data_IF_584730301966
#
_entry.id   IF_584730301966
#
_cell.length_a   1.000
_cell.length_b   1.000
_cell.length_c   1.000
_cell.angle_alpha   90.00
_cell.angle_beta   90.00
_cell.angle_gamma   90.00
#
_symmetry.space_group_name_H-M   'P 1'
#
loop_
_entity.id
_entity.type
_entity.pdbx_description
1 polymer ?
#
# COMPACT_ATOMS: atom_id res chain seq x y z
N UNK A 1 15.82 9.81 -21.49
CA UNK A 1 14.58 10.78 -22.24
C UNK A 1 14.70 11.07 -23.43
N UNK A 2 16.31 11.89 -23.44
CA UNK A 2 16.06 12.99 -24.36
C UNK A 2 16.87 11.95 -25.71
N UNK A 3 17.14 10.46 -25.20
CA UNK A 3 17.78 9.47 -26.68
C UNK A 3 16.20 8.96 -27.10
N UNK A 4 15.13 9.20 -26.35
CA UNK A 4 14.03 8.89 -27.32
C UNK A 4 12.61 10.23 -27.33
N UNK A 5 13.40 11.28 -27.37
CA UNK A 5 12.54 12.06 -28.11
C UNK A 5 10.85 12.33 -27.07
N UNK A 6 11.35 12.21 -25.62
CA UNK A 6 10.09 12.29 -24.86
C UNK A 6 10.60 13.60 -23.67
N UNK A 7 11.55 14.02 -24.18
CA UNK A 7 12.05 15.53 -23.15
C UNK A 7 11.08 16.48 -23.54
N UNK A 8 10.26 16.62 -24.33
CA UNK A 8 9.15 17.88 -24.78
C UNK A 8 7.63 17.12 -24.09
N UNK A 9 7.47 16.63 -24.02
CA UNK A 9 6.06 15.93 -23.42
C UNK A 9 6.09 15.32 -21.97
N UNK A 10 6.99 15.15 -21.44
CA UNK A 10 7.11 14.72 -19.91
C UNK A 10 7.80 15.85 -18.98
N UNK A 11 6.89 16.76 -18.19
CA UNK A 11 7.80 17.18 -17.22
C UNK A 11 8.47 16.32 -16.09
N UNK A 12 9.62 16.55 -16.26
CA UNK A 12 10.59 15.08 -15.79
C UNK A 12 10.68 15.87 -13.73
N UNK A 13 10.93 17.44 -14.00
CA UNK A 13 10.87 17.84 -12.43
C UNK A 13 9.60 17.41 -11.58
N UNK A 14 8.27 17.35 -12.26
CA UNK A 14 7.48 17.27 -12.23
C UNK A 14 7.01 16.00 -11.70
N UNK A 15 7.47 14.88 -12.43
CA UNK A 15 7.46 13.54 -11.85
C UNK A 15 8.42 13.89 -10.48
N UNK A 16 9.56 13.80 -10.65
CA UNK A 16 10.51 13.76 -9.72
C UNK A 16 9.85 14.31 -7.93
N UNK A 17 9.17 15.35 -8.28
CA UNK A 17 8.46 15.73 -6.99
C UNK A 17 7.06 14.81 -6.84
N UNK A 18 6.63 14.18 -7.57
CA UNK A 18 6.06 12.92 -7.47
C UNK A 18 6.13 11.45 -6.41
N UNK A 19 6.92 11.02 -7.47
CA UNK A 19 7.98 10.55 -6.57
C UNK A 19 8.82 10.57 -5.52
N UNK A 20 8.80 11.73 -4.79
CA UNK A 20 9.93 12.12 -3.79
C UNK A 20 8.11 12.45 -2.51
N UNK A 21 7.15 12.21 -2.95
CA UNK A 21 6.33 12.08 -2.31
C UNK A 21 5.23 10.91 -1.08
N UNK A 22 6.02 9.76 -2.44
CA UNK A 22 5.68 8.43 -2.29
C UNK A 22 7.01 8.25 -0.68
N UNK A 23 8.12 8.72 -0.69
CA UNK A 23 8.84 8.61 0.81
C UNK A 23 8.21 8.73 2.05
N UNK A 24 8.79 7.25 2.66
CA UNK A 24 8.45 7.40 4.01
C UNK A 24 9.56 6.80 4.91
N UNK A 25 9.40 7.06 6.10
CA UNK A 25 9.06 8.81 6.27
C UNK A 25 9.48 9.40 6.01
N UNK A 26 7.69 10.45 5.72
CA UNK A 26 8.04 11.40 5.22
C UNK A 26 8.65 13.05 5.68
N UNK A 27 9.68 13.08 5.11
CA UNK A 27 10.56 14.71 5.66
C UNK A 27 10.01 15.88 6.13
N UNK A 28 10.02 16.09 7.26
CA UNK A 28 9.21 17.12 8.38
C UNK A 28 9.41 18.72 7.79
N UNK A 29 10.63 18.92 6.80
CA UNK A 29 10.41 20.15 6.42
C UNK A 29 10.29 19.83 4.99
N UNK A 30 9.48 19.35 4.53
CA UNK A 30 8.69 18.76 2.99
C UNK A 30 7.86 20.08 2.84
N UNK A 31 7.75 20.76 1.95
CA UNK A 31 6.84 21.70 1.61
C UNK A 31 6.82 21.44 -0.17
N UNK A 32 5.42 20.72 -0.21
CA UNK A 32 5.34 21.07 -1.86
C UNK A 32 5.29 22.54 -2.58
N UNK A 33 6.26 22.45 -3.47
CA UNK A 33 6.33 24.24 -3.73
C UNK A 33 6.28 23.99 -5.27
N UNK A 34 5.74 25.18 -5.77
CA UNK A 34 5.16 25.80 -7.00
C UNK A 34 4.20 24.59 -7.76
N UNK A 35 3.23 23.85 -7.62
CA UNK A 35 2.38 22.93 -7.72
C UNK A 35 1.26 22.71 -7.55
N UNK A 36 0.11 23.06 -9.08
CA UNK A 36 -1.12 23.70 -9.09
C UNK A 36 -2.20 22.73 -8.22
N UNK A 37 -3.46 23.45 -8.03
CA UNK A 37 -4.29 22.12 -7.33
C UNK A 37 -4.52 20.42 -8.03
N UNK A 38 -4.34 20.54 -9.37
CA UNK A 38 -4.49 19.94 -10.10
C UNK A 38 -2.92 18.51 -10.01
N UNK A 39 -2.09 19.26 -9.49
CA UNK A 39 -0.81 18.62 -9.48
C UNK A 39 -0.70 18.19 -8.19
N UNK A 40 -1.20 18.20 -7.25
CA UNK A 40 -1.57 18.19 -5.72
C UNK A 40 -2.15 17.18 -6.19
N UNK A 41 -3.87 16.98 -6.40
CA UNK A 41 -4.25 15.66 -6.64
C UNK A 41 -3.09 14.74 -7.33
N UNK A 42 -3.08 14.81 -8.46
CA UNK A 42 -1.86 13.93 -9.12
C UNK A 42 -1.07 12.71 -8.05
N UNK A 43 -0.47 14.17 -7.52
CA UNK A 43 0.51 13.59 -6.96
C UNK A 43 0.46 12.38 -5.74
N UNK A 44 -0.97 12.96 -4.77
CA UNK A 44 -1.69 11.96 -4.50
C UNK A 44 -2.37 11.07 -4.77
N UNK A 45 -2.72 10.80 -5.83
CA UNK A 45 -3.26 9.44 -6.65
C UNK A 45 -1.80 8.61 -6.88
N UNK A 46 -0.74 8.86 -7.13
CA UNK A 46 0.28 8.46 -7.30
C UNK A 46 0.96 8.00 -6.00
N UNK A 47 0.80 8.82 -4.69
CA UNK A 47 1.18 8.16 -3.58
C UNK A 47 0.47 7.22 -3.38
N UNK A 48 -1.01 7.24 -3.28
CA UNK A 48 -2.04 6.34 -3.02
C UNK A 48 -2.04 4.94 -3.91
N UNK A 49 -1.54 5.27 -5.00
CA UNK A 49 -0.79 4.13 -6.24
C UNK A 49 0.38 3.42 -5.74
N UNK A 50 0.92 3.63 -5.37
CA UNK A 50 2.61 3.53 -4.27
C UNK A 50 1.95 2.27 -3.02
N UNK A 51 2.02 3.16 -2.11
CA UNK A 51 0.65 2.66 -1.19
C UNK A 51 -0.01 1.13 -0.70
N UNK A 52 -1.19 1.20 -1.89
CA UNK A 52 -2.29 0.16 -2.32
C UNK A 52 -1.22 -1.28 -3.15
N UNK A 53 -0.46 -0.64 -4.14
CA UNK A 53 0.29 -1.61 -4.43
C UNK A 53 1.35 -2.37 -4.02
N UNK A 54 2.33 -1.51 -2.95
CA UNK A 54 2.43 -2.30 -1.36
C UNK A 54 2.23 -3.32 -0.73
N UNK A 55 1.03 -2.59 -0.03
CA UNK A 55 0.14 -2.98 0.80
C UNK A 55 -1.20 -4.04 0.86
N UNK A 56 -1.54 -4.04 -0.44
CA UNK A 56 -2.78 -4.97 -1.38
C UNK A 56 -1.97 -6.30 -1.75
N UNK A 57 -0.87 -6.25 -1.62
CA UNK A 57 0.15 -7.16 -2.41
C UNK A 57 -0.10 -8.27 -1.49
N UNK A 58 -0.92 -9.58 -2.35
CA UNK A 58 -0.92 -10.98 -1.38
C UNK A 58 0.18 -11.73 -0.78
N UNK A 59 1.69 -10.69 -1.09
CA UNK A 59 2.41 -11.53 -0.40
C UNK A 59 3.20 -10.46 0.75
N UNK A 60 2.17 -9.50 1.07
CA UNK A 60 2.76 -8.88 1.67
C UNK A 60 3.54 -8.80 2.95
N UNK A 61 2.69 -10.20 3.61
CA UNK A 61 3.40 -10.53 5.18
C UNK A 61 4.67 -11.20 4.89
N UNK A 62 5.54 -12.03 3.86
CA UNK A 62 6.27 -12.12 3.08
C UNK A 62 7.59 -11.62 2.89
N UNK A 63 6.97 -9.96 2.89
CA UNK A 63 7.76 -9.03 2.64
C UNK A 63 7.90 -8.22 3.67
N UNK A 64 7.61 -8.06 5.07
CA UNK A 64 7.80 -7.50 6.22
C UNK A 64 9.52 -8.05 6.44
N UNK A 65 10.12 -8.46 6.85
CA UNK A 65 11.50 -9.00 7.07
C UNK A 65 12.23 -8.33 6.13
N UNK A 66 11.98 -8.69 4.99
CA UNK A 66 12.76 -6.90 3.98
C UNK A 66 12.65 -5.77 4.08
N UNK A 67 11.38 -5.56 4.04
CA UNK A 67 11.35 -3.87 4.63
C UNK A 67 11.51 -3.92 5.72
N UNK A 68 11.75 -4.32 6.94
CA UNK A 68 12.33 -4.04 8.47
C UNK A 68 13.89 -4.01 8.06
N UNK A 69 14.30 -4.75 7.08
CA UNK A 69 16.30 -4.54 6.64
C UNK A 69 16.64 -3.29 6.03
N UNK A 70 15.54 -2.97 5.02
CA UNK A 70 15.44 -1.49 4.25
C UNK A 70 15.23 -0.59 5.27
N UNK A 71 14.36 -0.62 6.11
CA UNK A 71 14.17 0.59 7.19
C UNK A 71 15.64 0.59 8.37
N UNK A 72 16.15 -0.53 8.72
CA UNK A 72 17.72 -0.95 9.33
C UNK A 72 18.79 0.32 8.38
N UNK A 73 18.91 -0.39 6.65
CA UNK A 73 19.95 0.31 6.00
C UNK A 73 19.67 1.89 5.99
N UNK A 74 18.49 2.61 5.86
CA UNK A 74 18.12 4.06 5.91
C UNK A 74 18.42 4.15 7.61
N UNK A 75 18.25 3.50 8.13
CA UNK A 75 18.01 3.96 10.01
C UNK A 75 16.52 4.60 10.30
N UNK A 76 16.01 4.59 9.42
CA UNK A 76 14.10 4.76 9.65
C UNK A 76 13.32 3.44 10.79
N UNK A 77 14.55 2.66 10.74
CA UNK A 77 13.68 1.38 11.85
C UNK A 77 13.65 2.14 13.50
N UNK A 78 14.82 2.99 13.73
CA UNK A 78 15.33 3.59 14.61
C UNK A 78 14.13 5.07 15.20
N UNK A 79 13.97 5.55 14.24
CA UNK A 79 13.10 6.52 14.39
C UNK A 79 11.54 6.61 14.03
N UNK A 80 11.06 4.68 13.96
CA UNK A 80 10.11 4.46 14.09
C UNK A 80 9.59 3.37 14.93
N UNK A 81 11.05 3.05 15.70
CA UNK A 81 10.82 2.56 17.31
C UNK A 81 10.88 0.81 16.82
N UNK A 82 11.29 0.19 15.86
CA UNK A 82 11.44 -1.03 15.28
C UNK A 82 12.61 -1.31 15.61
N UNK A 83 12.65 -2.63 16.19
CA UNK A 83 13.89 -3.22 16.60
C UNK A 83 14.19 -4.80 15.76
N UNK A 84 12.82 -5.17 15.55
CA UNK A 84 12.86 -6.78 15.21
C UNK A 84 11.39 -6.74 13.82
N UNK A 85 11.59 -7.27 12.88
CA UNK A 85 10.82 -7.52 11.67
C UNK A 85 9.29 -7.36 12.32
N UNK A 86 9.46 -8.29 13.55
CA UNK A 86 7.52 -8.32 14.20
C UNK A 86 7.11 -6.95 14.26
N UNK A 87 8.15 -5.80 15.02
CA UNK A 87 7.46 -4.77 15.27
C UNK A 87 6.88 -3.87 13.99
N UNK A 88 6.83 -4.05 12.80
CA UNK A 88 6.51 -3.59 11.42
C UNK A 88 5.02 -4.29 11.27
N UNK A 89 4.85 -5.43 11.93
CA UNK A 89 4.24 -6.05 11.93
C UNK A 89 3.08 -5.89 12.79
N UNK A 90 3.43 -5.95 13.83
CA UNK A 90 2.84 -5.40 14.80
C UNK A 90 1.92 -3.97 14.50
N UNK A 91 2.82 -3.04 14.43
CA UNK A 91 2.38 -1.33 14.12
C UNK A 91 1.65 -1.37 13.20
N UNK A 92 1.11 -2.24 11.81
CA UNK A 92 0.13 -2.00 10.75
C UNK A 92 -0.49 -1.59 10.70
N UNK A 93 -1.54 -2.18 11.41
CA UNK A 93 -3.13 -1.27 11.64
C UNK A 93 -3.37 -0.08 12.43
N UNK A 94 -1.85 0.36 13.00
CA UNK A 94 -2.17 2.08 13.49
C UNK A 94 -1.58 2.48 12.28
N UNK A 95 -0.37 1.89 11.45
CA UNK A 95 -0.14 2.89 10.63
C UNK A 95 -0.80 2.81 9.49
N UNK A 96 -1.85 1.69 9.03
CA UNK A 96 -2.97 1.74 8.04
C UNK A 96 -3.87 2.91 8.43
N UNK A 97 -4.11 2.92 9.54
CA UNK A 97 -5.29 4.11 10.03
C UNK A 97 -4.94 5.54 10.40
N UNK A 98 -4.01 5.87 10.53
CA UNK A 98 -3.26 7.17 10.51
C UNK A 98 -2.15 7.50 9.57
N UNK A 99 -1.78 6.68 8.76
CA UNK A 99 -0.91 7.13 7.79
C UNK A 99 -1.82 6.97 6.33
N UNK A 100 -1.81 5.92 6.18
CA UNK A 100 -2.38 5.20 4.89
C UNK A 100 -3.82 5.32 4.17
N UNK A 101 -4.58 4.76 5.28
CA UNK A 101 -6.22 5.04 5.16
C UNK A 101 -6.56 7.23 4.44
N UNK A 102 -6.25 7.73 5.30
CA UNK A 102 -6.22 9.29 4.86
C UNK A 102 -5.84 9.43 3.54
N UNK A 103 -5.00 8.74 3.08
CA UNK A 103 -4.12 9.14 1.53
C UNK A 103 -4.65 8.14 0.54
N UNK A 104 -5.20 7.10 0.85
CA UNK A 104 -5.48 6.21 -0.11
C UNK A 104 -7.30 6.66 -0.33
N UNK A 105 -8.26 7.21 0.18
CA UNK A 105 -9.62 7.24 0.64
C UNK A 105 -10.08 7.70 -0.94
N UNK A 106 -9.65 8.49 -1.67
CA UNK A 106 -9.95 8.47 -2.65
C UNK A 106 -9.60 8.03 -4.23
N UNK A 107 -8.48 7.57 -4.24
CA UNK A 107 -7.92 6.14 -4.96
C UNK A 107 -8.91 4.92 -4.58
N UNK A 108 -9.38 4.75 -3.85
CA UNK A 108 -10.05 4.10 -3.71
C UNK A 108 -11.88 3.68 -3.92
N UNK A 109 -12.03 5.21 -4.41
CA UNK A 109 -13.54 5.27 -4.79
C UNK A 109 -12.97 5.20 -7.16
N UNK A 110 -11.59 5.39 -7.63
CA UNK A 110 -11.74 4.95 -8.46
C UNK A 110 -11.49 3.38 -8.29
N UNK A 111 -10.70 2.71 -8.17
CA UNK A 111 -10.11 1.03 -7.77
C UNK A 111 -11.66 0.02 -7.44
N UNK A 112 -13.36 0.88 -6.89
CA UNK A 112 -14.44 0.59 -6.58
C UNK A 112 -14.87 0.30 -7.58
N UNK A 113 -14.42 0.70 -9.02
CA UNK A 113 -15.22 1.14 -10.62
C UNK A 113 -14.58 -0.82 -11.19
N UNK A 114 -14.09 -1.19 -10.74
CA UNK A 114 -13.48 -2.61 -11.50
C UNK A 114 -13.24 -3.94 -10.96
N UNK A 115 -14.04 -5.08 -11.44
CA UNK A 115 -13.39 -5.69 -10.56
C UNK A 115 -12.11 -6.53 -9.90
N UNK A 116 -11.10 -6.01 -10.60
CA UNK A 116 -9.58 -5.94 -10.56
C UNK A 116 -9.31 -5.08 -9.11
N UNK A 117 -9.69 -3.33 -9.03
CA UNK A 117 -9.54 -2.85 -8.08
C UNK A 117 -10.25 -3.21 -6.92
N UNK A 118 -11.64 -3.34 -6.80
CA UNK A 118 -11.76 -4.27 -5.72
C UNK A 118 -11.04 -5.25 -5.10
N UNK A 119 -10.84 -6.30 -6.11
CA UNK A 119 -9.68 -7.08 -5.16
C UNK A 119 -8.58 -6.44 -4.57
N UNK A 120 -7.58 -5.56 -4.92
CA UNK A 120 -7.18 -4.63 -4.51
C UNK A 120 -7.23 -4.41 -2.87
N UNK A 121 -8.88 -3.70 -3.25
CA UNK A 121 -9.32 -2.86 -2.13
C UNK A 121 -9.17 -3.83 -0.51
N UNK A 122 -10.18 -5.25 -1.11
CA UNK A 122 -10.25 -6.26 -0.29
C UNK A 122 -8.74 -6.61 0.22
N UNK A 123 -7.92 -6.94 -0.52
CA UNK A 123 -6.59 -7.50 -0.05
C UNK A 123 -5.81 -6.49 1.00
N UNK A 124 -6.44 -5.22 0.45
CA UNK A 124 -5.80 -4.24 1.81
C UNK A 124 -6.63 -4.69 3.17
N UNK A 125 -7.94 -4.48 3.17
CA UNK A 125 -8.50 -4.50 4.10
C UNK A 125 -8.71 -6.06 4.68
N UNK A 126 -7.89 -7.10 4.48
CA UNK A 126 -7.40 -8.17 4.88
C UNK A 126 -6.54 -8.09 5.49
N UNK A 127 -5.46 -7.58 4.78
CA UNK A 127 -4.16 -7.66 6.00
C UNK A 127 -4.10 -6.89 7.19
N UNK A 128 -5.22 -5.80 7.20
CA UNK A 128 -5.04 -4.86 8.36
C UNK A 128 -6.11 -5.73 8.99
N UNK A 129 -7.24 -6.44 8.73
CA UNK A 129 -8.39 -7.39 9.78
C UNK A 129 -7.35 -8.66 10.08
N UNK A 130 -6.19 -9.17 9.51
CA UNK A 130 -5.47 -9.48 10.47
C UNK A 130 -4.64 -9.62 11.31
N UNK A 131 -4.00 -8.74 10.81
CA UNK A 131 -2.90 -7.88 12.50
C UNK A 131 -4.09 -7.49 13.39
N UNK A 132 -5.35 -7.17 13.13
CA UNK A 132 -6.04 -6.51 14.28
C UNK A 132 -6.26 -7.50 15.13
N UNK A 133 -7.00 -8.77 14.41
CA UNK A 133 -7.76 -9.56 15.25
C UNK A 133 -6.61 -11.12 15.45
N UNK A 134 -5.15 -10.85 15.15
CA UNK A 134 -3.77 -11.99 15.32
C UNK A 134 -4.27 -12.97 16.44
N UNK A 135 -4.42 -11.95 17.51
CA UNK A 135 -4.79 -12.74 19.15
C UNK A 135 -6.01 -13.68 19.32
N UNK A 136 -6.91 -13.16 18.11
CA UNK A 136 -8.15 -13.77 18.57
C UNK A 136 -8.28 -14.96 16.80
N UNK A 137 -7.07 -14.71 15.95
CA UNK A 137 -8.05 -16.04 15.20
C UNK A 137 -6.90 -17.08 15.47
N UNK A 138 -7.57 -18.32 15.27
CA UNK A 138 -6.71 -19.45 15.30
C UNK A 138 -5.88 -19.52 14.04
N UNK A 139 -4.68 -20.28 14.30
CA UNK A 139 -3.57 -20.83 13.04
C UNK A 139 -4.73 -21.27 11.83
N UNK A 140 -5.27 -22.11 12.49
CA UNK A 140 -6.36 -22.85 11.20
C UNK A 140 -7.31 -21.37 10.55
N UNK A 141 -8.31 -20.51 11.28
CA UNK A 141 -8.37 -19.63 10.66
C UNK A 141 -7.58 -18.60 9.47
N UNK A 142 -6.44 -18.53 10.02
CA UNK A 142 -5.59 -17.37 9.38
C UNK A 142 -5.04 -18.05 7.68
N UNK A 143 -5.02 -19.52 7.96
CA UNK A 143 -4.83 -20.04 6.89
C UNK A 143 -6.00 -20.34 6.10
N UNK A 144 -6.94 -20.58 6.59
CA UNK A 144 -8.31 -20.48 5.47
C UNK A 144 -8.59 -19.08 5.20
N UNK A 145 -8.13 -17.58 5.67
CA UNK A 145 -8.32 -16.41 5.11
C UNK A 145 -7.28 -16.25 4.26
N UNK A 146 -6.01 -16.93 4.10
CA UNK A 146 -5.08 -17.18 3.32
C UNK A 146 -5.09 -17.91 2.14
N UNK A 147 -6.04 -18.62 1.86
CA UNK A 147 -6.32 -19.28 0.76
C UNK A 147 -7.38 -18.50 0.25
N UNK A 148 -8.62 -18.19 0.99
CA UNK A 148 -9.78 -17.54 0.36
C UNK A 148 -8.65 -16.07 -0.60
N UNK A 149 -8.37 -15.60 0.26
CA UNK A 149 -7.04 -14.37 -0.29
C UNK A 149 -6.35 -14.94 -1.55
N UNK A 150 -5.80 -15.82 -1.68
CA UNK A 150 -5.54 -16.03 -2.88
C UNK A 150 -6.48 -16.65 -4.25
N UNK A 151 -7.28 -17.24 -3.88
CA UNK A 151 -8.46 -17.75 -4.64
C UNK A 151 -9.34 -16.76 -5.10
N UNK A 152 -9.33 -15.30 -4.37
CA UNK A 152 -10.22 -14.08 -5.17
C UNK A 152 -8.59 -13.69 -5.87
N UNK A 153 -8.08 -13.71 -5.34
CA UNK A 153 -6.55 -13.36 -6.52
C UNK A 153 -6.46 -13.72 -7.92
N UNK A 154 -6.66 -15.38 -7.57
CA UNK A 154 -6.22 -15.75 -8.77
C UNK A 154 -8.08 -16.53 -9.69
N UNK A 155 -9.14 -15.87 -9.03
CA UNK A 155 -10.08 -16.26 -9.70
C UNK A 155 -10.47 -14.70 -10.56
N UNK A 156 -10.69 -14.79 -12.03
CA UNK A 156 -11.33 -14.02 -12.72
C UNK A 156 -12.37 -13.45 -12.46
N UNK A 157 -12.96 -13.91 -11.45
CA UNK A 157 -14.59 -13.89 -11.16
C UNK A 157 -14.94 -14.03 -9.72
N UNK A 158 -15.80 -12.60 -9.80
CA UNK A 158 -15.88 -12.63 -7.90
C UNK A 158 -17.13 -12.97 -7.37
N UNK A 159 -18.14 -13.93 -8.32
CA UNK A 159 -19.10 -14.55 -7.87
C UNK A 159 -19.04 -16.36 -7.53
N UNK A 160 -17.71 -16.68 -8.15
CA UNK A 160 -17.38 -17.88 -8.06
C UNK A 160 -16.40 -18.01 -6.64
N UNK A 161 -16.24 -17.04 -6.34
CA UNK A 161 -15.19 -16.55 -5.13
C UNK A 161 -16.19 -16.71 -4.00
N UNK A 162 -17.51 -15.68 -3.59
CA UNK A 162 -18.45 -16.05 -2.85
C UNK A 162 -19.66 -16.90 -2.64
N UNK A 163 -19.57 -17.98 -3.74
CA UNK A 163 -20.20 -19.12 -3.59
C UNK A 163 -19.31 -20.56 -2.68
N UNK A 164 -17.96 -19.84 -2.44
CA UNK A 164 -17.32 -20.59 -1.82
C UNK A 164 -17.19 -20.34 -0.01
N UNK A 165 -17.88 -19.35 -0.05
CA UNK A 165 -17.54 -18.54 1.89
C UNK A 165 -18.65 -18.53 2.17
N UNK A 166 -19.57 -18.86 1.54
CA UNK A 166 -21.27 -19.16 1.88
C UNK A 166 -21.67 -20.33 1.82
#
# INVERSE_FOLDING_TARGET
>A
LKENNWSDDINVDLICEFIKNTMFPVPTDRVLRNIDAKQIELSELVTAADLIGQLADPSYYRKIPALYYEFKETGANIKLGYNVPMDVKKSYPAFFYNYVQPKISNALTYLNTTNEGQFWAINLNYHVFCEEHRSILSSEGIMLLEIISKKMSDSRNFEDTLSFVL
#
